data_IF_801672274812
#
_entry.id   IF_801672274812
#
_cell.length_a   1.000
_cell.length_b   1.000
_cell.length_c   1.000
_cell.angle_alpha   90.00
_cell.angle_beta   90.00
_cell.angle_gamma   90.00
#
_symmetry.space_group_name_H-M   'P 1'
#
loop_
_entity.id
_entity.type
_entity.pdbx_description
1 polymer ?
#
# COMPACT_ATOMS: atom_id res chain seq x y z
N UNK A 1 53.57 -40.81 -41.78
CA UNK A 1 52.59 -41.09 -40.27
C UNK A 1 52.36 -39.19 -40.39
N UNK A 2 51.27 -40.29 -40.92
CA UNK A 2 50.03 -38.93 -41.66
C UNK A 2 49.50 -38.46 -40.21
N UNK A 3 49.91 -37.22 -39.66
CA UNK A 3 49.28 -36.37 -38.96
C UNK A 3 47.59 -36.03 -39.21
N UNK A 4 47.37 -36.78 -38.73
CA UNK A 4 45.40 -36.32 -38.67
C UNK A 4 44.89 -35.19 -37.55
N UNK A 5 45.88 -34.20 -37.97
CA UNK A 5 46.11 -32.86 -36.88
C UNK A 5 44.58 -31.97 -37.74
N UNK A 6 44.22 -31.88 -38.98
CA UNK A 6 43.08 -30.83 -39.58
C UNK A 6 42.12 -31.10 -39.36
N UNK A 7 41.24 -32.46 -39.26
CA UNK A 7 39.75 -32.87 -38.62
C UNK A 7 39.52 -32.70 -37.25
N UNK A 8 40.68 -32.84 -36.08
CA UNK A 8 40.64 -32.60 -34.73
C UNK A 8 40.92 -31.51 -34.58
N UNK A 9 41.41 -30.47 -35.01
CA UNK A 9 41.74 -29.12 -34.36
C UNK A 9 40.23 -27.96 -35.20
N UNK A 10 39.46 -28.30 -36.07
CA UNK A 10 38.60 -27.17 -36.71
C UNK A 10 37.18 -28.45 -35.67
N UNK A 11 37.11 -29.32 -35.35
CA UNK A 11 36.16 -29.90 -34.44
C UNK A 11 35.95 -29.15 -32.95
N UNK A 12 37.55 -28.65 -32.69
CA UNK A 12 37.39 -27.90 -31.40
C UNK A 12 37.58 -26.56 -31.44
N UNK A 13 37.55 -25.63 -32.44
CA UNK A 13 37.07 -24.48 -32.54
C UNK A 13 35.96 -24.54 -32.89
N UNK A 14 35.58 -25.07 -33.97
CA UNK A 14 33.68 -25.16 -34.34
C UNK A 14 33.09 -25.44 -32.77
N UNK A 15 33.34 -26.56 -32.11
CA UNK A 15 32.80 -26.23 -30.89
C UNK A 15 33.11 -24.93 -29.58
N UNK A 16 34.09 -24.36 -29.46
CA UNK A 16 34.35 -23.26 -29.10
C UNK A 16 33.30 -22.11 -29.54
N UNK A 17 33.45 -21.88 -30.66
CA UNK A 17 32.42 -21.04 -31.29
C UNK A 17 30.85 -21.24 -31.18
N UNK A 18 30.46 -22.33 -30.92
CA UNK A 18 29.16 -22.76 -30.60
C UNK A 18 28.85 -22.22 -28.86
N UNK A 19 30.09 -22.79 -28.35
CA UNK A 19 29.96 -22.57 -26.76
C UNK A 19 29.86 -20.74 -26.69
N UNK A 20 30.69 -20.43 -27.57
CA UNK A 20 31.10 -18.59 -27.19
C UNK A 20 29.29 -17.95 -27.71
N UNK A 21 28.40 -18.51 -28.99
CA UNK A 21 27.40 -18.07 -29.14
C UNK A 21 26.50 -17.96 -28.18
N UNK A 22 26.34 -19.48 -27.64
CA UNK A 22 25.19 -19.98 -26.76
C UNK A 22 25.93 -19.20 -25.53
N UNK A 23 26.82 -18.47 -25.13
CA UNK A 23 27.46 -17.35 -23.73
C UNK A 23 26.68 -16.37 -23.96
N UNK A 24 26.53 -15.76 -24.96
CA UNK A 24 26.19 -14.68 -25.56
C UNK A 24 24.46 -14.70 -25.61
N UNK A 25 24.22 -15.38 -26.31
CA UNK A 25 22.68 -15.25 -26.66
C UNK A 25 21.99 -15.54 -24.84
N UNK A 26 22.53 -16.19 -24.11
CA UNK A 26 22.22 -16.64 -22.87
C UNK A 26 22.38 -15.75 -21.91
N UNK A 27 23.27 -14.42 -22.06
CA UNK A 27 23.78 -13.31 -21.08
C UNK A 27 22.64 -12.34 -21.89
N UNK A 28 22.48 -12.41 -23.26
CA UNK A 28 21.53 -11.24 -23.59
C UNK A 28 19.75 -11.46 -23.13
N UNK A 29 19.58 -13.11 -23.46
CA UNK A 29 18.50 -13.30 -23.21
C UNK A 29 18.19 -13.18 -21.15
N UNK A 30 19.08 -14.14 -20.14
CA UNK A 30 19.28 -13.21 -18.81
C UNK A 30 19.42 -12.39 -18.52
N UNK A 31 19.50 -11.40 -19.30
CA UNK A 31 19.70 -10.26 -18.40
C UNK A 31 18.63 -9.79 -16.98
N UNK A 32 19.44 -10.36 -16.02
CA UNK A 32 18.30 -10.10 -14.99
C UNK A 32 17.92 -8.57 -14.31
N UNK A 33 18.17 -7.88 -14.98
CA UNK A 33 18.21 -6.51 -14.61
C UNK A 33 16.06 -5.88 -15.46
N UNK A 34 16.15 -6.41 -16.98
CA UNK A 34 14.49 -6.68 -16.92
C UNK A 34 13.25 -7.78 -17.27
N UNK A 35 13.98 -9.42 -16.46
CA UNK A 35 12.97 -9.75 -16.48
C UNK A 35 12.33 -10.25 -14.56
N UNK A 36 12.76 -9.75 -13.78
CA UNK A 36 12.77 -9.84 -12.62
C UNK A 36 11.96 -8.58 -12.47
N UNK A 37 12.29 -7.38 -13.00
CA UNK A 37 11.43 -6.12 -12.41
C UNK A 37 9.95 -5.82 -13.12
N UNK A 38 10.03 -6.49 -14.63
CA UNK A 38 8.88 -6.25 -15.00
C UNK A 38 7.57 -7.57 -14.61
N UNK A 39 8.22 -8.92 -14.05
CA UNK A 39 7.50 -9.89 -13.32
C UNK A 39 6.95 -9.23 -12.03
N UNK A 40 8.05 -8.22 -10.86
CA UNK A 40 8.00 -8.54 -10.21
C UNK A 40 7.00 -6.93 -9.94
N UNK A 41 6.86 -5.98 -10.96
CA UNK A 41 6.04 -5.00 -11.13
C UNK A 41 4.62 -5.48 -11.25
N UNK A 42 4.26 -6.15 -12.48
CA UNK A 42 3.10 -7.48 -12.14
C UNK A 42 2.23 -7.68 -11.08
N UNK A 43 3.23 -8.26 -10.73
CA UNK A 43 2.89 -9.14 -9.16
C UNK A 43 2.17 -7.77 -8.18
N UNK A 44 3.37 -6.82 -7.64
CA UNK A 44 3.08 -5.68 -6.79
C UNK A 44 1.23 -5.16 -7.35
N UNK A 45 1.23 -4.84 -8.71
CA UNK A 45 0.02 -4.01 -9.07
C UNK A 45 -0.78 -5.83 -9.30
N UNK A 46 -1.01 -6.43 -9.06
CA UNK A 46 -1.86 -7.38 -9.06
C UNK A 46 -2.78 -7.27 -7.98
N UNK A 47 -1.33 -7.43 -6.39
CA UNK A 47 -1.87 -7.10 -5.52
C UNK A 47 -3.01 -6.25 -4.58
N UNK A 48 -2.06 -4.82 -5.38
CA UNK A 48 -2.88 -3.46 -5.13
C UNK A 48 -4.26 -3.81 -5.75
N UNK A 49 -4.98 -4.32 -6.97
CA UNK A 49 -5.99 -4.45 -7.69
C UNK A 49 -6.96 -5.48 -6.87
N UNK A 50 -5.83 -6.80 -6.07
CA UNK A 50 -6.64 -7.48 -5.05
C UNK A 50 -7.28 -7.15 -4.27
N UNK A 51 -6.09 -5.54 -3.18
CA UNK A 51 -6.89 -5.41 -2.41
C UNK A 51 -7.84 -4.39 -2.97
N UNK A 52 -7.74 -3.55 -3.70
CA UNK A 52 -8.78 -2.76 -3.95
C UNK A 52 -10.28 -3.06 -4.32
N UNK A 53 -10.29 -4.81 -4.73
CA UNK A 53 -11.46 -5.45 -5.58
C UNK A 53 -11.88 -6.02 -3.79
N UNK A 54 -11.11 -6.50 -2.83
CA UNK A 54 -11.75 -6.90 -1.84
C UNK A 54 -12.43 -5.72 -0.86
N UNK A 55 -11.66 -4.44 -0.78
CA UNK A 55 -11.98 -3.28 -0.38
C UNK A 55 -13.45 -2.72 -0.60
N UNK A 56 -13.73 -2.99 -2.34
CA UNK A 56 -15.04 -2.70 -2.68
C UNK A 56 -16.10 -4.02 -2.30
N UNK A 57 -16.08 -4.97 -2.47
CA UNK A 57 -16.74 -5.72 -1.84
C UNK A 57 -17.13 -5.52 -0.85
N UNK A 58 -16.61 -5.30 0.25
CA UNK A 58 -16.30 -5.16 1.67
C UNK A 58 -17.31 -4.00 2.22
N UNK A 59 -17.03 -2.94 0.63
CA UNK A 59 -17.96 -1.71 0.92
C UNK A 59 -19.68 -1.88 0.41
N UNK A 60 -19.44 -2.90 -0.50
CA UNK A 60 -20.87 -3.17 -1.22
C UNK A 60 -21.92 -4.35 0.04
N UNK A 61 -20.86 -5.37 1.27
CA UNK A 61 -21.79 -5.83 1.80
C UNK A 61 -21.65 -4.93 2.95
N UNK A 62 -20.96 -4.14 3.24
CA UNK A 62 -21.20 -3.05 4.26
C UNK A 62 -22.93 -2.24 3.85
N UNK A 63 -22.89 -1.68 2.81
CA UNK A 63 -24.36 -0.91 2.07
C UNK A 63 -24.97 -1.86 2.63
N UNK A 64 -25.38 -3.17 2.25
CA UNK A 64 -26.66 -4.26 2.14
C UNK A 64 -26.93 -4.46 3.66
N UNK A 65 -25.69 -4.81 4.58
CA UNK A 65 -25.72 -4.67 6.14
C UNK A 65 -26.29 -3.67 6.57
N UNK A 66 -26.18 -2.50 6.16
CA UNK A 66 -27.07 -0.90 6.97
C UNK A 66 -28.55 -0.92 6.51
N UNK A 67 -28.72 -1.44 5.46
CA UNK A 67 -29.77 -1.31 5.41
C UNK A 67 -30.74 -2.04 6.33
N UNK A 68 -30.19 -3.56 6.68
CA UNK A 68 -30.69 -4.44 7.88
C UNK A 68 -30.24 -4.08 9.19
N UNK A 69 -29.40 -2.78 9.21
CA UNK A 69 -29.41 -2.34 10.48
C UNK A 69 -29.17 -0.58 10.55
N UNK A 70 -30.31 0.09 10.21
CA UNK A 70 -29.98 1.38 9.99
C UNK A 70 -29.89 2.62 11.58
N UNK A 71 -29.42 1.46 12.68
CA UNK A 71 -29.36 2.37 13.53
C UNK A 71 -28.13 1.74 13.99
N UNK A 72 -27.44 1.54 13.69
CA UNK A 72 -25.97 1.23 14.26
C UNK A 72 -24.56 1.18 13.17
N UNK A 73 -23.72 1.38 13.80
CA UNK A 73 -22.11 2.28 13.16
C UNK A 73 -21.83 0.35 12.80
N UNK A 74 -21.09 0.46 11.41
CA UNK A 74 -20.82 -0.44 10.78
C UNK A 74 -18.93 -0.51 11.54
N UNK A 75 -19.12 -1.34 12.41
CA UNK A 75 -17.28 -2.12 12.57
C UNK A 75 -17.09 -3.59 12.21
N UNK A 76 -16.29 -3.48 12.35
CA UNK A 76 -15.76 -5.30 12.00
C UNK A 76 -16.20 -5.83 12.48
N UNK A 77 -16.34 -5.56 14.13
CA UNK A 77 -16.32 -6.78 14.83
C UNK A 77 -18.69 -7.20 14.62
N UNK A 78 -19.12 -5.61 14.83
CA UNK A 78 -20.38 -5.54 13.93
C UNK A 78 -20.63 -6.41 12.91
N UNK A 79 -20.11 -6.52 11.66
CA UNK A 79 -19.88 -7.01 10.64
C UNK A 79 -19.78 -8.63 10.97
N UNK A 80 -18.39 -9.42 11.67
CA UNK A 80 -18.51 -10.33 12.17
C UNK A 80 -19.46 -11.11 12.94
N UNK A 81 -20.00 -10.50 13.66
CA UNK A 81 -21.08 -11.17 14.61
C UNK A 81 -22.54 -10.63 14.25
N UNK A 82 -22.56 -10.61 12.71
CA UNK A 82 -23.99 -10.44 12.35
C UNK A 82 -24.74 -11.53 11.81
N UNK A 83 -26.20 -11.37 11.52
CA UNK A 83 -26.16 -12.71 11.16
C UNK A 83 -27.31 -12.78 9.86
N UNK A 84 -26.96 -13.26 8.78
CA UNK A 84 -25.66 -13.91 8.32
C UNK A 84 -24.50 -12.98 8.66
N UNK A 85 -23.43 -13.78 9.17
CA UNK A 85 -22.06 -13.23 9.23
C UNK A 85 -21.62 -12.51 7.82
N UNK A 86 -20.92 -11.34 8.09
CA UNK A 86 -20.26 -10.66 6.79
C UNK A 86 -18.65 -11.40 6.97
N UNK A 87 -18.10 -11.74 5.55
CA UNK A 87 -17.11 -12.39 4.82
C UNK A 87 -15.93 -11.24 4.99
N UNK A 88 -15.44 -10.97 5.91
CA UNK A 88 -14.50 -9.78 6.01
C UNK A 88 -12.75 -10.15 5.09
N UNK A 89 -12.59 -10.09 3.96
CA UNK A 89 -11.44 -10.23 3.26
C UNK A 89 -10.23 -10.37 4.25
N UNK A 90 -9.86 -11.06 4.26
CA UNK A 90 -8.04 -10.75 4.66
C UNK A 90 -6.83 -10.14 3.62
N UNK A 91 -6.24 -9.74 3.66
CA UNK A 91 -5.22 -9.18 2.85
C UNK A 91 -3.87 -10.08 2.86
N UNK A 92 -3.52 -10.57 2.01
CA UNK A 92 -2.40 -11.60 1.44
C UNK A 92 -1.10 -11.39 2.42
N UNK A 93 -1.05 -10.30 2.40
CA UNK A 93 0.00 -9.90 2.96
C UNK A 93 0.15 -8.85 4.16
N UNK A 94 -0.95 -9.60 5.08
CA UNK A 94 -1.07 -9.52 6.43
C UNK A 94 -1.43 -8.62 6.82
N UNK A 95 -1.95 -7.50 6.23
CA UNK A 95 -2.57 -6.06 6.46
C UNK A 95 -3.36 -5.85 6.92
N UNK A 96 -4.01 -5.45 7.76
CA UNK A 96 -4.95 -5.03 8.77
C UNK A 96 -6.21 -4.21 7.87
N UNK A 97 -7.46 -4.63 7.89
CA UNK A 97 -8.74 -3.85 7.37
C UNK A 97 -9.42 -2.96 8.50
N UNK A 98 -9.63 -1.85 8.59
CA UNK A 98 -9.68 -1.30 9.33
C UNK A 98 -10.92 0.01 8.37
N UNK A 99 -12.37 0.16 9.46
CA UNK A 99 -13.60 0.92 8.84
C UNK A 99 -12.89 2.37 9.61
N UNK A 100 -13.02 3.44 8.63
CA UNK A 100 -13.45 5.04 9.12
C UNK A 100 -14.40 5.45 9.54
N UNK A 101 -14.67 6.46 10.06
CA UNK A 101 -15.84 6.78 10.73
C UNK A 101 -16.98 7.58 9.94
N UNK A 102 -16.40 7.48 8.64
CA UNK A 102 -17.53 7.64 7.52
C UNK A 102 -18.08 6.65 6.51
N UNK A 103 -17.11 5.17 6.93
CA UNK A 103 -17.67 3.95 6.45
C UNK A 103 -16.92 3.77 5.25
N UNK A 104 -15.67 4.65 5.16
CA UNK A 104 -14.53 4.56 4.26
C UNK A 104 -13.48 2.88 4.98
N UNK A 105 -13.05 1.97 4.25
CA UNK A 105 -12.48 0.91 4.57
C UNK A 105 -10.82 1.46 3.76
N UNK A 106 -9.79 1.05 4.93
CA UNK A 106 -8.57 1.08 4.79
C UNK A 106 -7.71 -0.34 4.85
N UNK A 107 -6.58 -0.20 4.24
CA UNK A 107 -5.66 -1.26 4.11
C UNK A 107 -4.73 -1.25 4.96
N UNK A 108 -4.15 -1.79 6.04
CA UNK A 108 -2.51 -0.95 6.41
C UNK A 108 -1.45 -0.91 5.74
N UNK A 109 -1.29 -1.79 4.61
CA UNK A 109 -0.62 -2.00 3.48
C UNK A 109 -0.70 -1.26 2.12
N UNK A 110 -1.58 -0.96 1.62
CA UNK A 110 -2.07 -0.68 0.23
C UNK A 110 -3.15 0.18 0.30
N UNK A 111 -3.28 0.44 1.27
CA UNK A 111 -4.37 1.79 1.47
C UNK A 111 -4.77 2.43 2.64
N UNK A 112 -3.62 3.14 3.57
CA UNK A 112 -3.51 3.31 5.03
C UNK A 112 -4.51 4.20 4.79
N UNK A 113 -5.33 4.63 6.14
CA UNK A 113 -5.99 5.79 6.76
C UNK A 113 -5.10 6.93 6.89
N UNK A 114 -5.75 8.25 6.25
CA UNK A 114 -5.25 9.71 6.27
C UNK A 114 -4.50 9.59 8.10
N UNK A 115 -3.12 9.99 7.77
CA UNK A 115 -2.44 10.53 9.29
C UNK A 115 -3.63 11.66 9.29
N UNK A 116 -3.96 11.56 10.64
CA UNK A 116 -4.62 12.66 11.21
C UNK A 116 -3.47 13.61 11.28
N UNK A 117 -3.62 15.24 10.48
CA UNK A 117 -2.73 16.27 10.54
C UNK A 117 -3.25 16.71 12.20
N UNK A 118 -1.69 16.49 13.09
CA UNK A 118 -1.75 16.60 14.14
C UNK A 118 -2.16 18.34 14.14
N UNK A 119 -3.70 18.59 15.07
CA UNK A 119 -4.26 19.20 15.15
C UNK A 119 -3.03 20.55 16.31
N UNK A 120 -2.92 21.74 15.26
CA UNK A 120 -1.95 22.69 15.99
C UNK A 120 -2.73 22.76 17.80
N UNK A 121 -1.77 22.43 18.91
CA UNK A 121 -2.05 22.48 20.28
C UNK A 121 -2.33 23.82 19.91
N UNK A 122 -4.35 24.07 20.45
CA UNK A 122 -3.92 25.76 20.89
C UNK A 122 -3.13 26.23 22.06
N UNK A 123 -1.69 26.98 21.63
CA UNK A 123 -1.40 27.25 22.83
C UNK A 123 -1.31 28.60 22.55
N UNK A 124 -2.56 29.37 22.33
CA UNK A 124 -3.03 31.06 22.28
C UNK A 124 -3.75 30.93 23.56
N UNK A 125 -4.36 30.07 24.40
CA UNK A 125 -5.69 30.27 25.24
C UNK A 125 -4.70 30.89 26.50
N UNK A 126 -3.53 31.30 26.73
CA UNK A 126 -3.51 31.52 28.38
C UNK A 126 -2.87 33.19 28.23
N UNK A 127 -2.37 33.48 26.66
CA UNK A 127 -1.88 35.08 26.82
C UNK A 127 -2.47 36.16 27.05
N UNK A 128 -4.05 36.08 27.44
CA UNK A 128 -4.64 37.27 27.81
C UNK A 128 -5.37 37.30 29.64
N UNK A 129 -4.95 37.12 30.25
CA UNK A 129 -5.10 37.21 31.54
C UNK A 129 -4.53 38.07 32.42
N UNK A 130 -3.35 38.90 31.95
CA UNK A 130 -2.78 39.97 32.78
C UNK A 130 -2.84 41.51 32.18
N UNK A 131 -3.80 41.44 31.87
CA UNK A 131 -4.75 42.68 31.13
C UNK A 131 -5.22 43.66 32.68
N UNK A 132 -4.18 44.47 33.54
CA UNK A 132 -4.08 44.89 34.77
C UNK A 132 -5.28 45.95 34.70
N UNK A 133 -6.23 46.34 35.10
CA UNK A 133 -7.61 46.91 34.76
C UNK A 133 -6.47 48.45 35.33
N UNK A 134 -6.96 49.91 34.07
CA UNK A 134 -6.15 50.71 34.02
C UNK A 134 -6.84 51.90 35.59
N UNK A 135 -5.78 52.68 35.89
CA UNK A 135 -6.41 53.49 37.10
C UNK A 135 -7.54 54.54 36.56
N UNK A 136 -8.44 54.65 37.77
CA UNK A 136 -10.23 55.38 37.10
C UNK A 136 -9.48 57.09 37.01
N UNK A 137 -9.71 57.72 36.17
CA UNK A 137 -9.77 58.96 35.94
C UNK A 137 -10.37 60.41 36.55
N UNK A 138 -9.05 61.03 37.50
CA UNK A 138 -10.05 61.44 38.56
C UNK A 138 -11.18 62.53 37.49
N UNK A 139 -11.81 62.92 38.59
CA UNK A 139 -13.49 64.04 37.94
C UNK A 139 -12.84 65.39 38.19
N UNK A 140 -13.10 65.37 36.71
CA UNK A 140 -12.31 67.16 36.53
C UNK A 140 -13.00 68.16 37.62
N UNK A 141 -12.32 69.02 37.69
CA UNK A 141 -12.26 70.38 38.52
C UNK A 141 -13.18 71.14 37.44
N UNK A 142 -14.52 71.78 37.93
CA UNK A 142 -15.20 73.18 37.35
C UNK A 142 -14.05 73.61 38.23
#
# INVERSE_FOLDING_TARGET
MQTNGGERGFYMIALLIVIAVLLILSWGYFDPSQGVSTYQSSMNSAKTAECAANRNALLANIAVWRMSHPNRTPSIEALRNSNPPVAIPVCREGGIISIGPQGEIFCSVHYPAPTPTPTPLAVDFLAGLDEEPAPPTPPGQR
#
